data_IF_619157638384
#
_entry.id   IF_619157638384
#
_cell.length_a   1.000
_cell.length_b   1.000
_cell.length_c   1.000
_cell.angle_alpha   90.00
_cell.angle_beta   90.00
_cell.angle_gamma   90.00
#
_symmetry.space_group_name_H-M   'P 1'
#
loop_
_entity.id
_entity.type
_entity.pdbx_description
1 polymer ?
#
# COMPACT_ATOMS: atom_id res chain seq x y z
N UNK A 1 -44.51 -20.13 -18.25
CA UNK A 1 -43.96 -19.06 -19.56
C UNK A 1 -44.50 -17.19 -18.92
N UNK A 2 -43.86 -16.00 -19.06
CA UNK A 2 -43.91 -14.45 -18.29
C UNK A 2 -42.95 -14.64 -17.32
N UNK A 3 -41.77 -13.88 -18.29
CA UNK A 3 -40.59 -13.07 -17.22
C UNK A 3 -41.10 -11.87 -16.89
N UNK A 4 -40.93 -11.48 -15.78
CA UNK A 4 -41.22 -9.65 -15.53
C UNK A 4 -39.82 -8.93 -15.65
N UNK A 5 -39.91 -8.44 -16.93
CA UNK A 5 -37.96 -7.63 -16.66
C UNK A 5 -38.86 -6.30 -16.06
N UNK A 6 -37.85 -6.10 -15.16
CA UNK A 6 -37.89 -4.40 -14.52
C UNK A 6 -36.41 -3.95 -14.76
N UNK A 7 -36.92 -2.54 -15.55
CA UNK A 7 -36.29 -2.05 -16.07
C UNK A 7 -36.21 -0.68 -14.76
N UNK A 8 -35.07 -0.09 -14.39
CA UNK A 8 -34.93 1.00 -13.72
C UNK A 8 -33.88 1.83 -13.70
N UNK A 9 -34.49 3.12 -14.14
CA UNK A 9 -33.56 3.92 -15.38
C UNK A 9 -32.16 4.86 -14.44
N UNK A 10 -30.82 4.94 -14.45
CA UNK A 10 -30.03 5.78 -14.00
C UNK A 10 -30.72 7.32 -13.89
N UNK A 11 -30.55 8.04 -13.03
CA UNK A 11 -30.54 9.61 -13.04
C UNK A 11 -28.75 10.28 -12.32
N UNK A 12 -28.56 10.59 -13.40
CA UNK A 12 -27.44 11.78 -12.75
C UNK A 12 -27.33 12.96 -12.79
N UNK A 13 -27.54 14.11 -10.78
CA UNK A 13 -27.73 14.76 -10.98
C UNK A 13 -25.99 15.51 -10.89
N UNK A 14 -26.07 16.32 -11.49
CA UNK A 14 -24.54 17.39 -11.54
C UNK A 14 -25.51 18.84 -10.72
N UNK A 15 -24.89 19.01 -9.97
CA UNK A 15 -25.08 20.58 -9.27
C UNK A 15 -23.46 21.54 -9.33
N UNK A 16 -23.37 22.48 -10.22
CA UNK A 16 -22.75 23.67 -10.47
C UNK A 16 -22.93 24.72 -9.11
N UNK A 17 -21.63 24.93 -8.86
CA UNK A 17 -21.99 25.91 -7.72
C UNK A 17 -20.62 27.36 -7.66
N UNK A 18 -20.68 28.54 -7.84
CA UNK A 18 -19.49 29.20 -8.45
C UNK A 18 -20.06 30.65 -7.13
N UNK A 19 -18.82 30.98 -6.55
CA UNK A 19 -18.76 32.16 -5.30
C UNK A 19 -17.56 32.66 -5.62
N UNK A 20 -17.26 34.03 -5.33
CA UNK A 20 -15.96 34.82 -5.57
C UNK A 20 -16.22 35.91 -4.54
N UNK A 21 -14.84 36.72 -4.49
CA UNK A 21 -14.79 37.86 -4.11
C UNK A 21 -14.66 38.23 -2.32
N UNK A 22 -14.19 39.23 -1.81
CA UNK A 22 -13.45 40.07 -2.11
C UNK A 22 -12.54 40.74 -1.08
N UNK A 23 -11.04 40.96 -1.13
CA UNK A 23 -9.95 42.11 0.21
C UNK A 23 -10.68 43.42 0.51
N UNK A 24 -10.40 44.66 0.78
CA UNK A 24 -8.96 44.39 1.41
C UNK A 24 -8.51 45.56 2.95
N UNK A 25 -7.62 45.79 3.50
CA UNK A 25 -6.92 46.72 4.19
C UNK A 25 -6.47 46.81 5.48
N UNK A 26 -5.20 47.21 6.24
CA UNK A 26 -4.60 48.19 6.03
C UNK A 26 -3.57 48.66 6.50
N UNK A 27 -2.18 49.53 5.96
CA UNK A 27 -0.69 49.90 6.33
C UNK A 27 -0.17 49.62 7.51
N UNK A 28 1.01 49.92 7.41
CA UNK A 28 2.10 51.00 8.36
C UNK A 28 2.75 50.60 9.63
N UNK A 29 4.06 50.15 9.65
CA UNK A 29 4.70 51.86 10.73
C UNK A 29 6.44 50.88 10.70
N UNK A 30 7.31 51.68 10.24
CA UNK A 30 8.86 52.05 10.47
C UNK A 30 8.90 53.30 12.25
N UNK A 31 9.85 52.80 12.81
CA UNK A 31 11.04 52.98 12.35
C UNK A 31 12.51 52.36 13.43
N UNK A 32 14.19 52.32 13.17
CA UNK A 32 14.82 52.42 13.83
C UNK A 32 15.26 51.89 15.20
N UNK A 33 16.67 51.27 14.49
CA UNK A 33 17.71 51.08 15.47
C UNK A 33 18.17 51.08 17.05
N UNK A 34 19.00 50.43 17.29
CA UNK A 34 20.25 50.00 18.04
C UNK A 34 20.85 48.47 17.47
N UNK A 35 21.77 48.34 16.71
CA UNK A 35 23.36 47.93 17.47
C UNK A 35 23.93 46.92 18.04
N UNK A 36 24.96 46.37 17.60
CA UNK A 36 25.94 45.67 18.20
C UNK A 36 25.61 43.87 17.51
N UNK A 37 26.79 43.46 17.43
CA UNK A 37 27.84 42.61 17.12
C UNK A 37 27.44 41.37 16.89
N UNK A 38 25.95 41.18 16.18
CA UNK A 38 26.15 39.16 15.68
C UNK A 38 26.14 38.88 14.50
N UNK A 39 26.61 40.09 13.37
CA UNK A 39 26.39 39.49 12.32
C UNK A 39 27.73 38.67 11.67
N UNK A 40 28.35 39.03 12.16
CA UNK A 40 29.80 37.72 12.41
C UNK A 40 29.90 36.46 12.56
N UNK A 41 28.66 36.26 13.32
CA UNK A 41 28.49 34.19 14.22
C UNK A 41 27.62 33.71 13.34
N UNK A 42 26.67 35.07 12.72
CA UNK A 42 25.16 34.21 11.64
C UNK A 42 25.72 33.32 10.66
N UNK A 43 26.53 34.08 9.37
CA UNK A 43 27.20 34.10 8.60
C UNK A 43 27.36 32.51 8.49
N UNK A 44 28.40 32.66 9.44
CA UNK A 44 29.07 31.17 9.28
C UNK A 44 28.59 29.91 9.80
N UNK A 45 26.99 29.95 10.00
CA UNK A 45 26.04 29.18 10.40
C UNK A 45 25.28 28.44 9.13
N UNK A 46 24.83 30.01 8.44
CA UNK A 46 23.84 29.66 7.31
C UNK A 46 24.83 28.50 6.27
N UNK A 47 25.93 28.47 5.95
CA UNK A 47 26.66 27.38 5.34
C UNK A 47 26.39 26.09 5.82
N UNK A 48 26.21 26.18 7.05
CA UNK A 48 26.07 24.90 8.35
C UNK A 48 24.59 24.61 8.02
N UNK A 49 23.77 25.25 7.33
CA UNK A 49 22.53 24.99 6.94
C UNK A 49 21.71 24.56 5.66
N UNK A 50 21.17 23.40 6.15
CA UNK A 50 20.40 23.24 4.39
C UNK A 50 18.95 23.52 4.65
N UNK A 51 18.62 23.69 3.64
CA UNK A 51 16.58 23.98 3.57
C UNK A 51 15.79 23.07 2.46
N UNK A 52 15.39 22.06 2.76
CA UNK A 52 14.99 21.15 1.57
C UNK A 52 13.22 21.17 1.89
N UNK A 53 12.13 21.44 0.86
CA UNK A 53 10.66 21.31 0.75
C UNK A 53 10.25 22.16 2.13
N UNK A 54 10.86 23.40 2.93
CA UNK A 54 10.86 24.79 3.93
C UNK A 54 10.91 23.70 5.33
N UNK A 55 11.85 22.48 5.73
CA UNK A 55 12.22 22.09 6.08
C UNK A 55 14.19 22.28 6.48
N UNK A 56 14.34 23.08 7.79
CA UNK A 56 15.78 23.49 7.46
C UNK A 56 16.88 22.08 8.81
N UNK A 57 17.74 22.11 8.26
CA UNK A 57 18.76 21.09 8.70
C UNK A 57 20.33 21.49 9.09
N UNK A 58 21.08 20.60 9.75
CA UNK A 58 22.04 21.18 10.04
C UNK A 58 23.02 19.98 9.19
N UNK A 59 24.23 20.46 7.97
CA UNK A 59 24.97 19.79 7.09
C UNK A 59 25.45 18.41 8.14
N UNK A 60 26.36 18.66 9.12
CA UNK A 60 26.76 17.80 9.93
C UNK A 60 25.85 16.90 10.35
N UNK A 61 24.50 16.69 11.05
CA UNK A 61 23.29 16.18 11.08
C UNK A 61 22.91 15.00 9.98
N UNK A 62 23.26 15.31 9.05
CA UNK A 62 22.93 14.67 7.84
C UNK A 62 23.49 13.42 7.77
N UNK A 63 23.44 12.77 6.25
CA UNK A 63 24.13 11.62 5.94
C UNK A 63 25.13 11.78 4.90
N UNK A 64 26.13 11.60 4.66
CA UNK A 64 27.03 11.57 3.36
C UNK A 64 26.19 11.73 1.65
N UNK A 65 25.48 10.82 1.25
CA UNK A 65 24.38 10.45 0.86
C UNK A 65 23.47 10.95 0.64
N UNK A 66 22.61 11.78 1.82
CA UNK A 66 21.72 13.24 1.66
C UNK A 66 22.47 13.92 1.23
N UNK A 67 23.61 14.36 1.56
CA UNK A 67 24.15 15.55 1.54
C UNK A 67 24.43 15.63 -0.64
N UNK A 68 25.43 14.35 -0.67
CA UNK A 68 25.30 13.97 -2.33
C UNK A 68 23.89 13.99 -3.35
N UNK A 69 22.98 13.75 -2.24
CA UNK A 69 21.49 13.36 -3.21
C UNK A 69 21.25 15.02 -3.78
N UNK A 70 21.09 16.08 -2.42
CA UNK A 70 20.92 17.18 -2.26
C UNK A 70 21.84 18.11 -3.24
N UNK A 71 22.90 17.80 -3.30
CA UNK A 71 23.61 18.32 -4.45
C UNK A 71 23.36 18.02 -5.66
N UNK A 72 23.12 16.99 -6.12
CA UNK A 72 22.34 15.95 -7.83
C UNK A 72 21.03 16.99 -7.90
N UNK A 73 20.29 16.97 -6.81
CA UNK A 73 18.70 17.56 -6.91
C UNK A 73 18.51 18.68 -6.79
N UNK A 74 20.02 19.64 -6.47
CA UNK A 74 19.89 20.99 -6.91
C UNK A 74 20.56 21.72 -8.40
N UNK A 75 21.14 20.17 -8.94
CA UNK A 75 21.34 20.37 -9.98
C UNK A 75 20.48 20.12 -11.13
N UNK A 76 19.37 19.55 -10.64
CA UNK A 76 18.62 19.34 -11.80
C UNK A 76 17.44 20.26 -12.25
N UNK A 77 16.62 20.53 -13.34
CA UNK A 77 15.98 21.57 -13.97
C UNK A 77 14.82 21.86 -12.79
N UNK A 78 13.86 23.04 -12.74
CA UNK A 78 12.71 23.04 -11.74
C UNK A 78 11.72 21.80 -12.01
N UNK A 79 11.52 21.94 -13.07
CA UNK A 79 10.51 20.57 -13.95
C UNK A 79 10.47 19.08 -13.45
N UNK A 80 11.94 18.69 -13.41
CA UNK A 80 12.63 17.60 -13.01
C UNK A 80 12.38 17.26 -11.35
N UNK A 81 12.87 18.25 -11.03
CA UNK A 81 12.77 18.14 -9.34
C UNK A 81 11.41 18.19 -9.07
N UNK A 82 9.98 18.89 -9.57
CA UNK A 82 8.77 19.22 -9.44
C UNK A 82 8.41 17.99 -9.47
N UNK A 83 8.75 16.80 -9.85
CA UNK A 83 8.16 15.62 -11.28
C UNK A 83 9.03 14.57 -9.56
N UNK A 84 9.74 14.93 -8.77
CA UNK A 84 10.54 13.78 -8.11
C UNK A 84 9.52 13.26 -6.49
N UNK A 85 9.18 12.21 -6.33
CA UNK A 85 8.31 12.45 -5.14
C UNK A 85 9.48 11.82 -4.21
N UNK A 86 10.74 11.45 -4.14
CA UNK A 86 11.71 10.89 -3.20
C UNK A 86 12.12 12.04 -2.00
N UNK A 87 12.21 11.70 -1.23
CA UNK A 87 12.32 13.04 0.20
C UNK A 87 13.78 11.81 1.02
N UNK A 88 14.36 12.52 1.06
CA UNK A 88 15.72 11.58 2.04
C UNK A 88 15.05 11.75 3.27
N UNK A 89 14.98 10.65 3.71
CA UNK A 89 14.97 10.48 5.65
C UNK A 89 14.74 11.08 6.39
N UNK A 90 15.98 12.03 6.32
CA UNK A 90 16.41 12.98 7.54
C UNK A 90 15.51 14.37 7.47
N UNK A 91 14.63 14.35 6.36
CA UNK A 91 13.83 14.97 5.75
C UNK A 91 12.49 14.88 5.68
N UNK A 92 11.98 13.63 5.76
CA UNK A 92 10.72 12.98 6.06
C UNK A 92 10.19 13.58 7.10
N UNK A 93 9.13 13.83 7.83
CA UNK A 93 7.97 14.15 8.37
C UNK A 93 8.30 12.84 9.73
N UNK A 94 8.32 13.41 11.04
CA UNK A 94 7.55 12.31 11.76
C UNK A 94 6.41 12.05 12.11
N UNK A 95 6.29 10.41 11.04
CA UNK A 95 4.74 10.21 10.75
C UNK A 95 4.65 9.59 9.34
N UNK A 96 5.43 10.37 8.64
CA UNK A 96 6.06 9.38 7.18
C UNK A 96 6.90 8.20 7.38
N UNK A 97 6.22 7.26 6.82
CA UNK A 97 7.34 5.82 7.06
C UNK A 97 8.28 5.57 6.07
N UNK A 98 9.35 5.58 6.68
CA UNK A 98 11.17 4.84 6.06
C UNK A 98 10.60 4.16 4.86
N UNK A 99 11.09 4.77 3.97
CA UNK A 99 10.91 4.23 2.10
C UNK A 99 12.73 3.28 2.38
N UNK A 100 12.00 2.19 2.71
CA UNK A 100 13.37 1.15 2.86
C UNK A 100 13.90 0.83 1.42
N UNK A 101 14.43 1.35 1.02
CA UNK A 101 15.09 1.28 -0.41
C UNK A 101 16.51 0.48 -0.30
N UNK A 102 16.03 -0.56 -0.02
CA UNK A 102 17.23 -2.03 -0.46
C UNK A 102 16.18 -3.54 -0.66
N UNK A 103 14.95 -3.34 -1.18
CA UNK A 103 14.63 -4.87 -1.54
C UNK A 103 14.60 -4.98 -3.40
N UNK A 104 14.31 -6.03 -3.61
CA UNK A 104 13.74 -6.79 -4.94
C UNK A 104 12.58 -6.05 -5.12
N UNK A 105 11.85 -6.09 -5.92
CA UNK A 105 10.21 -5.27 -6.10
C UNK A 105 9.71 -7.26 -5.72
N UNK A 106 9.32 -7.31 -4.35
CA UNK A 106 8.92 -8.23 -3.72
C UNK A 106 7.42 -7.92 -3.69
N UNK A 107 6.40 -8.45 -4.62
CA UNK A 107 5.20 -8.41 -4.86
C UNK A 107 4.36 -8.26 -3.16
N UNK A 108 3.58 -7.14 -3.13
CA UNK A 108 3.34 -7.35 -1.48
C UNK A 108 2.77 -8.36 -1.24
N UNK A 109 3.01 -8.90 0.25
CA UNK A 109 2.48 -10.20 0.70
C UNK A 109 1.52 -10.50 0.58
N UNK A 110 0.64 -11.83 0.07
CA UNK A 110 -0.48 -12.70 -0.32
C UNK A 110 -1.35 -12.11 0.40
N UNK A 111 -1.32 -12.31 1.79
CA UNK A 111 -2.67 -12.29 2.86
C UNK A 111 -2.54 -10.46 3.15
N UNK A 112 -1.33 -10.03 3.13
CA UNK A 112 -1.32 -8.52 3.75
C UNK A 112 -2.23 -7.40 2.41
N UNK A 113 -2.25 -7.99 0.99
CA UNK A 113 -3.07 -7.58 0.11
C UNK A 113 -4.60 -7.93 0.11
N UNK A 114 -5.31 -8.43 1.12
CA UNK A 114 -6.47 -8.37 1.34
C UNK A 114 -6.48 -8.06 2.39
N UNK A 115 -7.96 -7.01 2.54
CA UNK A 115 -8.98 -6.99 3.45
C UNK A 115 -9.31 -7.91 4.36
N UNK A 116 -9.38 -7.45 5.64
CA UNK A 116 -10.06 -8.55 6.61
C UNK A 116 -11.53 -9.30 6.10
N UNK A 117 -12.12 -8.42 5.48
CA UNK A 117 -13.30 -9.14 5.07
C UNK A 117 -13.36 -10.02 3.61
N UNK A 118 -12.15 -9.48 2.78
CA UNK A 118 -11.78 -10.67 1.40
C UNK A 118 -11.52 -11.92 2.51
N UNK A 119 -10.84 -11.75 3.40
CA UNK A 119 -9.84 -13.35 3.80
C UNK A 119 -10.75 -13.25 4.74
N UNK A 120 -11.89 -12.94 5.77
CA UNK A 120 -12.81 -14.22 5.40
C UNK A 120 -14.16 -14.49 4.68
N UNK A 121 -14.33 -13.71 4.02
CA UNK A 121 -14.95 -14.24 2.66
C UNK A 121 -14.36 -15.54 2.11
N UNK A 122 -13.31 -15.37 1.51
CA UNK A 122 -12.38 -16.65 1.27
C UNK A 122 -11.96 -17.81 2.46
N UNK A 123 -11.64 -17.43 3.28
CA UNK A 123 -11.93 -18.79 4.39
C UNK A 123 -13.59 -19.36 4.60
N UNK A 124 -14.88 -18.78 4.34
CA UNK A 124 -15.68 -19.24 4.34
C UNK A 124 -16.04 -19.87 3.06
N UNK A 125 -15.33 -19.87 1.96
CA UNK A 125 -15.76 -20.23 0.73
C UNK A 125 -14.91 -21.43 0.78
N UNK A 126 -13.35 -21.70 1.30
CA UNK A 126 -12.55 -22.42 1.63
C UNK A 126 -13.29 -23.64 2.72
N UNK A 127 -13.63 -23.17 3.54
CA UNK A 127 -14.49 -24.59 4.76
C UNK A 127 -15.99 -24.87 3.96
N UNK A 128 -16.76 -24.05 3.53
CA UNK A 128 -18.15 -24.56 2.51
C UNK A 128 -16.95 -25.68 1.72
N UNK A 129 -16.58 -25.04 0.93
CA UNK A 129 -16.10 -26.52 -0.08
C UNK A 129 -15.22 -27.45 0.28
N UNK A 130 -14.71 -27.39 1.88
CA UNK A 130 -14.55 -28.94 2.18
C UNK A 130 -15.95 -29.58 3.17
N UNK A 131 -16.32 -29.08 3.83
CA UNK A 131 -18.27 -29.62 4.52
C UNK A 131 -19.13 -29.47 3.79
N UNK A 132 -19.35 -28.86 2.31
CA UNK A 132 -20.93 -29.15 1.36
C UNK A 132 -20.52 -28.99 -0.02
N UNK A 133 -19.71 -28.14 -0.24
CA UNK A 133 -18.96 -28.18 -1.65
C UNK A 133 -18.13 -29.61 -2.86
N UNK A 134 -17.87 -30.14 -1.54
CA UNK A 134 -16.98 -31.21 -1.91
C UNK A 134 -17.23 -32.64 -0.74
N UNK A 135 -17.63 -33.90 -1.74
CA UNK A 135 -17.74 -34.84 -1.34
C UNK A 135 -16.60 -35.59 -0.28
N UNK A 136 -16.64 -36.04 0.54
CA UNK A 136 -16.11 -37.16 1.15
C UNK A 136 -14.20 -36.74 1.76
N UNK A 137 -14.81 -35.30 2.41
CA UNK A 137 -13.20 -34.67 3.30
C UNK A 137 -13.55 -34.56 4.71
N UNK A 138 -14.46 -34.74 5.12
CA UNK A 138 -15.23 -34.95 6.84
C UNK A 138 -15.38 -33.62 7.03
N UNK A 139 -15.25 -32.24 6.70
CA UNK A 139 -15.77 -31.54 6.95
C UNK A 139 -13.99 -30.26 7.47
N UNK A 140 -13.77 -29.63 7.89
CA UNK A 140 -12.40 -28.78 8.35
C UNK A 140 -12.30 -29.03 9.68
N UNK A 141 -10.96 -29.88 9.94
CA UNK A 141 -10.07 -29.34 11.39
C UNK A 141 -9.46 -29.02 11.97
N UNK A 142 -8.83 -28.29 10.73
CA UNK A 142 -7.76 -26.38 10.78
C UNK A 142 -8.09 -26.46 9.20
N UNK A 143 -7.88 -25.04 9.29
CA UNK A 143 -7.84 -24.06 7.86
C UNK A 143 -6.57 -22.96 8.98
N UNK A 144 -5.85 -22.03 7.96
CA UNK A 144 -4.97 -20.95 8.01
C UNK A 144 -4.25 -20.95 6.36
N UNK A 145 -4.39 -19.66 6.63
CA UNK A 145 -3.27 -19.08 5.15
C UNK A 145 -1.94 -20.05 5.13
N UNK A 146 -1.59 -19.66 3.73
CA UNK A 146 -0.28 -20.19 3.40
C UNK A 146 0.83 -19.10 4.06
N UNK A 147 1.78 -19.60 3.75
CA UNK A 147 3.02 -18.45 4.01
C UNK A 147 3.06 -17.53 2.46
N UNK A 148 3.86 -16.37 2.53
CA UNK A 148 3.93 -15.69 1.32
C UNK A 148 5.07 -16.74 0.66
N UNK A 149 5.95 -17.42 1.20
CA UNK A 149 7.19 -17.94 0.54
C UNK A 149 6.76 -19.18 0.45
N UNK A 150 5.46 -19.83 0.48
CA UNK A 150 5.18 -21.05 0.15
C UNK A 150 5.00 -20.98 -1.72
N UNK A 151 5.63 -22.10 -2.06
CA UNK A 151 6.21 -22.42 -3.40
C UNK A 151 4.89 -22.59 -4.66
N UNK A 152 3.51 -23.07 -3.68
CA UNK A 152 2.26 -23.00 -4.30
C UNK A 152 2.21 -21.58 -4.79
N UNK A 153 2.50 -20.43 -4.39
CA UNK A 153 2.40 -19.06 -4.94
C UNK A 153 3.06 -18.68 -6.77
N UNK A 154 4.25 -19.74 -6.77
CA UNK A 154 5.38 -19.06 -7.36
C UNK A 154 5.18 -20.75 -8.74
N UNK A 155 4.21 -21.46 -8.51
CA UNK A 155 4.25 -22.40 -9.55
C UNK A 155 3.65 -21.80 -10.59
N UNK A 156 4.63 -22.50 -11.43
CA UNK A 156 3.81 -22.08 -13.02
C UNK A 156 2.42 -22.60 -13.75
N UNK A 157 1.59 -22.84 -12.81
CA UNK A 157 0.65 -23.55 -13.09
C UNK A 157 -0.37 -22.15 -12.40
N UNK A 158 -2.06 -22.45 -12.67
CA UNK A 158 -2.93 -21.81 -12.93
C UNK A 158 -2.42 -20.44 -11.49
N UNK A 159 -2.00 -20.75 -10.72
CA UNK A 159 -1.88 -20.06 -9.23
C UNK A 159 -1.12 -18.73 -9.91
N UNK A 160 -0.12 -18.70 -11.03
CA UNK A 160 0.66 -17.80 -10.76
C UNK A 160 -0.03 -16.71 -11.95
N UNK A 161 -1.22 -16.58 -12.45
CA UNK A 161 -1.95 -16.09 -13.22
C UNK A 161 -2.34 -14.62 -12.44
N UNK A 162 -2.37 -14.88 -11.25
CA UNK A 162 -3.30 -14.16 -9.92
C UNK A 162 -1.90 -13.04 -9.45
N UNK A 163 -2.41 -11.81 -9.49
CA UNK A 163 -1.64 -10.72 -8.62
C UNK A 163 -1.97 -10.97 -7.13
N UNK A 164 -1.19 -10.53 -6.19
CA UNK A 164 -1.51 -10.68 -4.76
C UNK A 164 -2.56 -9.59 -4.55
N UNK A 165 -3.89 -10.08 -3.46
CA UNK A 165 -4.84 -9.50 -3.59
C UNK A 165 -6.51 -9.68 -4.49
N UNK A 166 -6.07 -10.48 -5.12
CA UNK A 166 -6.85 -11.55 -6.52
C UNK A 166 -6.49 -12.88 -6.09
N UNK A 167 -5.65 -13.61 -4.96
CA UNK A 167 -5.50 -14.67 -4.60
C UNK A 167 -4.80 -14.95 -3.60
N UNK A 168 -5.52 -15.75 -2.73
CA UNK A 168 -5.12 -16.89 -1.36
C UNK A 168 -5.13 -17.72 -1.58
N UNK A 169 -3.86 -18.94 -0.99
CA UNK A 169 -3.91 -20.19 -0.54
C UNK A 169 -4.03 -20.35 0.97
N UNK A 170 -5.20 -21.06 1.10
CA UNK A 170 -4.74 -22.01 2.78
C UNK A 170 -4.31 -23.34 2.60
N UNK A 171 -4.43 -23.41 3.69
CA UNK A 171 -3.50 -24.95 3.85
C UNK A 171 -5.13 -25.43 4.97
N UNK A 172 -5.55 -26.79 4.53
CA UNK A 172 -6.71 -27.38 5.41
C UNK A 172 -6.47 -28.50 6.17
N UNK A 173 -6.86 -28.96 6.87
CA UNK A 173 -6.46 -30.13 7.75
C UNK A 173 -8.20 -30.61 7.39
N UNK A 174 -8.58 -31.61 6.71
CA UNK A 174 -10.17 -32.15 6.82
C UNK A 174 -10.42 -33.29 8.06
N UNK A 175 -11.55 -33.81 8.49
CA UNK A 175 -11.87 -34.40 9.05
C UNK A 175 -11.11 -36.22 9.01
N UNK A 176 -11.24 -36.01 7.16
CA UNK A 176 -10.61 -37.22 6.60
C UNK A 176 -9.01 -37.55 6.58
N UNK A 177 -8.10 -36.22 6.57
CA UNK A 177 -6.80 -36.19 6.54
C UNK A 177 -6.54 -36.72 7.99
N UNK A 178 -6.86 -36.02 8.86
CA UNK A 178 -6.74 -36.31 10.17
C UNK A 178 -6.42 -37.67 10.92
N UNK A 179 -7.87 -38.39 10.04
CA UNK A 179 -8.15 -39.88 10.28
C UNK A 179 -6.91 -40.59 9.39
N UNK A 180 -6.74 -40.17 8.59
CA UNK A 180 -5.82 -41.26 7.52
C UNK A 180 -4.41 -40.78 7.62
N UNK A 181 -4.45 -39.99 8.87
CA UNK A 181 -2.69 -39.09 9.23
C UNK A 181 -2.46 -38.94 7.33
N UNK A 182 -2.83 -37.86 6.90
CA UNK A 182 -2.57 -37.08 5.77
C UNK A 182 -2.10 -35.97 6.54
N UNK A 183 -1.01 -35.06 5.62
CA UNK A 183 -0.89 -34.19 5.47
C UNK A 183 -2.02 -32.88 5.14
N UNK A 184 -1.72 -31.80 5.53
CA UNK A 184 -3.12 -30.22 5.30
C UNK A 184 -2.88 -30.29 3.78
N UNK A 185 -3.97 -30.54 2.82
CA UNK A 185 -3.99 -30.07 2.00
C UNK A 185 -3.90 -28.52 1.67
N UNK A 186 -3.36 -28.12 0.56
CA UNK A 186 -3.75 -26.79 -0.26
C UNK A 186 -5.29 -26.86 -0.91
N UNK A 187 -5.54 -25.53 -0.81
CA UNK A 187 -6.68 -24.94 -1.84
C UNK A 187 -5.96 -23.46 -2.06
N UNK A 188 -6.36 -23.23 -3.68
CA UNK A 188 -6.16 -21.95 -4.07
C UNK A 188 -7.60 -21.24 -4.27
N UNK A 189 -7.71 -20.06 -3.81
CA UNK A 189 -9.56 -19.49 -3.70
C UNK A 189 -8.39 -18.37 -5.04
N UNK A 190 -9.31 -17.66 -5.89
CA UNK A 190 -8.57 -16.36 -7.16
C UNK A 190 -10.25 -15.97 -7.83
N UNK A 191 -9.67 -14.71 -8.09
CA UNK A 191 -10.77 -13.93 -8.96
C UNK A 191 -10.02 -13.25 -10.04
N UNK A 192 -10.31 -12.93 -10.95
CA UNK A 192 -9.28 -12.09 -11.90
C UNK A 192 -9.44 -10.33 -11.43
N UNK A 193 -10.71 -9.78 -10.83
CA UNK A 193 -10.18 -8.33 -10.45
C UNK A 193 -11.34 -8.32 -9.18
N UNK A 194 -11.31 -7.06 -8.50
CA UNK A 194 -11.39 -6.36 -7.20
C UNK A 194 -13.20 -6.93 -7.21
N UNK A 195 -13.77 -6.53 -8.73
CA UNK A 195 -15.08 -6.70 -9.06
C UNK A 195 -15.92 -8.15 -9.25
N UNK A 196 -14.83 -9.06 -9.55
CA UNK A 196 -15.36 -10.22 -9.56
C UNK A 196 -15.53 -11.18 -8.49
N UNK A 197 -16.30 -12.26 -8.03
CA UNK A 197 -16.55 -13.12 -7.23
C UNK A 197 -15.39 -14.04 -7.05
N UNK A 198 -14.94 -14.35 -5.90
CA UNK A 198 -13.98 -15.33 -5.70
C UNK A 198 -14.42 -16.80 -5.71
N UNK A 199 -13.24 -17.55 -6.46
CA UNK A 199 -13.53 -19.08 -6.95
C UNK A 199 -12.42 -19.80 -6.01
N UNK A 200 -13.00 -21.24 -5.84
CA UNK A 200 -12.03 -22.06 -5.64
C UNK A 200 -11.31 -22.74 -7.49
N UNK A 201 -9.93 -22.13 -7.21
CA UNK A 201 -9.55 -22.76 -8.56
C UNK A 201 -8.89 -24.14 -8.82
N UNK A 202 -8.06 -24.13 -7.12
CA UNK A 202 -7.31 -25.72 -7.35
C UNK A 202 -7.02 -26.25 -6.08
N UNK A 203 -7.26 -27.35 -5.82
CA UNK A 203 -7.12 -28.05 -4.51
C UNK A 203 -6.66 -29.38 -4.57
N UNK A 204 -5.64 -29.66 -3.66
CA UNK A 204 -4.58 -30.52 -3.69
C UNK A 204 -3.35 -30.93 -2.47
N UNK A 205 -2.77 -31.70 -2.58
CA UNK A 205 -1.71 -32.27 -1.63
C UNK A 205 -0.37 -31.90 -1.93
#
# INVERSE_FOLDING_TARGET
MHPKILLITVAAMLLTGCGTAAKPGSSAALPCSIESADVLAAAAKEDLLVEFNGITKIKSELSEDTLKWLEWYQSLPEDERDALSFVPNEFAAPGTAVTEETGTLKAPPYLASLTEAEQSETEELARFYFTEGSIGFDGVEKIQPADDSSPLYQNTGIEAEYDPGNIIIYMVLTGKDKTEGSPMRSISIARRSKSDSWKVINSGH
#
